data_IF_806910872201
#
_entry.id   IF_806910872201
#
_cell.length_a   1.000
_cell.length_b   1.000
_cell.length_c   1.000
_cell.angle_alpha   90.00
_cell.angle_beta   90.00
_cell.angle_gamma   90.00
#
_symmetry.space_group_name_H-M   'P 1'
#
loop_
_entity.id
_entity.type
_entity.pdbx_description
1 polymer ?
#
# COMPACT_ATOMS: atom_id res chain seq x y z
N UNK A 1 19.36 7.41 15.16
CA UNK A 1 19.06 7.60 14.07
C UNK A 1 18.21 9.16 13.28
N UNK A 2 17.61 9.76 14.42
CA UNK A 2 17.09 10.69 14.11
C UNK A 2 18.32 12.10 14.20
N UNK A 3 19.26 11.80 14.71
CA UNK A 3 20.17 13.11 13.91
C UNK A 3 20.80 13.30 12.46
N UNK A 4 20.82 11.78 11.91
CA UNK A 4 21.19 11.51 10.16
C UNK A 4 19.80 12.14 9.46
N UNK A 5 18.86 12.45 10.11
CA UNK A 5 17.78 12.52 9.30
C UNK A 5 17.75 14.49 9.21
N UNK A 6 17.73 14.76 10.75
CA UNK A 6 18.03 16.09 10.96
C UNK A 6 19.04 17.33 10.03
N UNK A 7 20.42 16.30 10.31
CA UNK A 7 21.36 16.91 9.08
C UNK A 7 21.21 16.93 7.41
N UNK A 8 20.47 15.22 6.92
CA UNK A 8 19.93 15.27 5.80
C UNK A 8 19.30 16.46 5.67
N UNK A 9 18.45 17.08 6.22
CA UNK A 9 17.59 18.42 6.32
C UNK A 9 18.12 19.66 5.78
N UNK A 10 18.87 19.80 7.14
CA UNK A 10 20.11 20.94 7.15
C UNK A 10 20.89 21.04 6.10
N UNK A 11 21.54 19.78 5.18
CA UNK A 11 22.13 20.19 4.07
C UNK A 11 21.22 20.37 2.71
N UNK A 12 20.33 20.20 3.02
CA UNK A 12 19.23 20.32 1.53
C UNK A 12 18.23 21.47 2.12
N UNK A 13 18.24 22.29 2.80
CA UNK A 13 18.13 24.07 3.23
C UNK A 13 19.17 24.76 2.60
N UNK A 14 20.35 24.48 3.11
CA UNK A 14 21.50 25.37 2.21
C UNK A 14 21.61 25.09 0.44
N UNK A 15 21.66 24.04 0.10
CA UNK A 15 21.63 23.35 -1.17
C UNK A 15 20.20 24.18 -2.07
N UNK A 16 18.99 24.66 -1.03
CA UNK A 16 17.95 25.44 -1.69
C UNK A 16 18.13 26.52 -1.71
N UNK A 17 19.18 27.00 -1.03
CA UNK A 17 19.32 29.05 -0.76
C UNK A 17 20.44 29.26 -1.63
N UNK A 18 21.37 28.28 -2.55
CA UNK A 18 22.36 28.08 -3.45
C UNK A 18 21.71 28.11 -4.66
N UNK A 19 20.50 27.64 -5.04
CA UNK A 19 19.88 27.39 -6.29
C UNK A 19 19.06 28.39 -6.88
N UNK A 20 18.92 28.78 -5.46
CA UNK A 20 17.32 30.30 -5.51
C UNK A 20 18.12 31.36 -6.39
N UNK A 21 19.89 31.26 -6.38
CA UNK A 21 20.30 32.34 -7.32
C UNK A 21 20.65 32.29 -8.66
N UNK A 22 20.63 31.51 -8.84
CA UNK A 22 20.81 31.24 -10.35
C UNK A 22 20.18 30.24 -11.31
N UNK A 23 19.58 30.62 -12.42
CA UNK A 23 18.61 30.13 -13.51
C UNK A 23 19.30 28.64 -13.97
N UNK A 24 18.87 28.02 -14.34
CA UNK A 24 19.07 27.02 -14.24
C UNK A 24 20.07 26.57 -15.85
N UNK A 25 19.90 27.76 -16.73
CA UNK A 25 20.63 27.55 -18.36
C UNK A 25 22.01 28.33 -18.74
N UNK A 26 22.15 28.78 -17.22
CA UNK A 26 23.53 29.66 -17.15
C UNK A 26 24.16 27.80 -16.44
N UNK A 27 23.54 27.32 -15.88
CA UNK A 27 24.76 26.64 -14.76
C UNK A 27 25.26 25.08 -15.69
N UNK A 28 24.55 24.52 -16.98
CA UNK A 28 25.15 23.78 -17.68
C UNK A 28 26.44 24.89 -18.86
N UNK A 29 26.40 26.06 -18.88
CA UNK A 29 27.05 26.69 -19.69
C UNK A 29 28.16 26.93 -18.97
N UNK A 30 28.28 27.44 -17.84
CA UNK A 30 29.44 27.65 -16.71
C UNK A 30 30.39 26.14 -16.48
N UNK A 31 29.64 25.48 -16.54
CA UNK A 31 29.88 23.88 -16.08
C UNK A 31 31.10 23.39 -17.24
N UNK A 32 30.23 23.80 -18.77
CA UNK A 32 31.29 23.68 -19.60
C UNK A 32 32.70 24.59 -19.80
N UNK A 33 32.44 25.56 -19.10
CA UNK A 33 33.07 26.99 -19.21
C UNK A 33 34.50 26.57 -18.21
N UNK A 34 34.24 26.20 -16.86
CA UNK A 34 34.75 25.52 -16.13
C UNK A 34 35.41 24.22 -16.27
N UNK A 35 35.19 23.24 -17.26
CA UNK A 35 35.83 22.18 -17.60
C UNK A 35 37.15 22.25 -18.60
N UNK A 36 36.51 23.42 -19.66
CA UNK A 36 37.64 24.24 -20.10
C UNK A 36 38.78 24.73 -19.63
N UNK A 37 38.29 25.28 -18.34
CA UNK A 37 39.12 25.38 -17.92
C UNK A 37 40.34 24.76 -17.22
N UNK A 38 39.45 23.60 -16.42
CA UNK A 38 39.98 22.53 -16.17
C UNK A 38 41.26 21.91 -16.84
N UNK A 39 41.16 22.02 -18.61
CA UNK A 39 42.22 21.29 -19.55
C UNK A 39 43.45 22.34 -19.49
N UNK A 40 43.40 23.57 -18.76
CA UNK A 40 44.41 24.62 -18.76
C UNK A 40 45.32 24.86 -17.70
N UNK A 41 44.74 24.34 -16.38
CA UNK A 41 45.47 24.21 -14.86
C UNK A 41 45.11 23.73 -14.51
N UNK A 42 46.71 23.34 -13.99
CA UNK A 42 47.29 21.74 -13.95
C UNK A 42 47.09 20.98 -12.13
N UNK A 43 46.35 22.28 -11.33
CA UNK A 43 46.59 21.86 -10.19
C UNK A 43 45.23 20.61 -9.60
N UNK A 44 45.44 19.51 -8.95
CA UNK A 44 45.07 18.16 -9.22
C UNK A 44 44.11 17.86 -7.94
N UNK A 45 44.62 18.25 -6.49
CA UNK A 45 43.84 18.27 -5.52
C UNK A 45 43.01 18.72 -4.86
N UNK A 46 42.92 20.45 -5.13
CA UNK A 46 41.71 21.14 -4.79
C UNK A 46 40.58 20.73 -5.23
N UNK A 47 41.19 20.70 -6.90
CA UNK A 47 39.93 20.84 -7.70
C UNK A 47 39.10 19.18 -8.05
N UNK A 48 40.13 17.85 -8.02
CA UNK A 48 39.66 16.99 -7.54
C UNK A 48 38.36 17.04 -6.76
N UNK A 49 38.29 17.33 -5.28
CA UNK A 49 38.07 17.86 -4.27
C UNK A 49 36.49 18.28 -4.84
N UNK A 50 36.73 19.37 -5.30
CA UNK A 50 35.16 20.65 -6.13
C UNK A 50 34.32 19.35 -6.80
N UNK A 51 35.31 18.65 -7.86
CA UNK A 51 34.16 18.16 -8.89
C UNK A 51 33.53 16.89 -7.91
N UNK A 52 33.98 16.00 -6.87
CA UNK A 52 33.02 15.59 -5.88
C UNK A 52 32.41 15.80 -5.47
N UNK A 53 32.38 17.32 -4.86
CA UNK A 53 31.20 17.82 -4.21
C UNK A 53 30.40 18.58 -5.44
N UNK A 54 30.83 18.70 -6.67
CA UNK A 54 29.58 19.09 -7.65
C UNK A 54 28.58 17.96 -8.01
N UNK A 55 29.67 16.81 -8.26
CA UNK A 55 28.64 15.53 -8.48
C UNK A 55 28.16 15.22 -7.37
N UNK A 56 28.47 15.30 -6.09
CA UNK A 56 27.26 14.86 -4.82
C UNK A 56 25.93 16.33 -4.93
N UNK A 57 26.31 17.74 -5.41
CA UNK A 57 25.37 18.28 -5.19
C UNK A 57 24.37 18.27 -6.58
N UNK A 58 24.83 17.49 -7.53
CA UNK A 58 24.30 16.80 -8.66
C UNK A 58 23.41 15.91 -8.72
N UNK A 59 23.93 14.94 -8.03
CA UNK A 59 23.10 13.50 -7.12
C UNK A 59 22.10 14.34 -6.66
N UNK A 60 22.23 15.81 -5.40
CA UNK A 60 21.25 15.92 -4.99
C UNK A 60 20.37 16.79 -5.59
N UNK A 61 20.70 17.02 -6.64
CA UNK A 61 19.81 17.84 -7.57
C UNK A 61 18.69 17.11 -8.22
N UNK A 62 19.15 15.88 -8.53
CA UNK A 62 18.59 15.00 -9.43
C UNK A 62 17.64 14.59 -8.58
N UNK A 63 17.90 14.40 -6.62
CA UNK A 63 17.21 13.86 -5.78
C UNK A 63 16.06 15.21 -5.83
N UNK A 64 16.34 16.13 -5.31
CA UNK A 64 15.43 17.44 -5.34
C UNK A 64 14.05 17.57 -6.67
N UNK A 65 14.58 16.99 -7.59
CA UNK A 65 13.85 17.17 -8.94
C UNK A 65 12.46 16.04 -9.27
N UNK A 66 13.57 14.84 -8.18
CA UNK A 66 12.31 13.64 -7.68
C UNK A 66 11.13 14.18 -6.61
N UNK A 67 11.91 14.54 -5.73
CA UNK A 67 10.73 15.25 -4.47
C UNK A 67 10.03 16.27 -4.74
N UNK A 68 10.37 17.10 -5.53
CA UNK A 68 9.08 17.89 -6.33
C UNK A 68 8.08 16.97 -7.24
N UNK A 69 8.34 16.32 -7.68
CA UNK A 69 7.24 14.82 -8.25
C UNK A 69 6.45 14.19 -7.30
N UNK A 70 6.75 13.94 -5.87
CA UNK A 70 6.64 12.88 -5.09
C UNK A 70 5.38 13.39 -3.82
N UNK A 71 5.03 14.19 -3.90
CA UNK A 71 3.20 15.49 -3.27
C UNK A 71 2.71 14.74 -4.41
N UNK A 72 2.67 15.19 -5.49
CA UNK A 72 1.60 14.38 -7.26
C UNK A 72 1.59 13.15 -6.99
N UNK A 73 2.62 12.16 -6.58
CA UNK A 73 2.40 10.97 -6.54
C UNK A 73 1.85 10.37 -5.72
N UNK A 74 1.98 10.78 -4.37
CA UNK A 74 1.39 10.25 -2.60
C UNK A 74 -0.44 10.81 -3.15
N UNK A 75 -0.48 11.94 -3.71
CA UNK A 75 -2.14 12.10 -4.09
C UNK A 75 -2.71 11.32 -4.97
N UNK A 76 -1.93 11.32 -6.33
CA UNK A 76 -2.29 10.23 -7.44
C UNK A 76 -2.81 8.97 -6.42
N UNK A 77 -1.92 7.98 -5.40
CA UNK A 77 -1.47 7.02 -5.29
C UNK A 77 -2.75 6.69 -4.50
N UNK A 78 -3.31 8.07 -3.39
CA UNK A 78 -4.38 8.05 -2.48
C UNK A 78 -5.98 7.76 -3.07
N UNK A 79 -5.91 9.07 -4.01
CA UNK A 79 -6.97 8.66 -5.03
C UNK A 79 -7.79 7.68 -5.82
N UNK A 80 -6.41 7.01 -5.99
CA UNK A 80 -6.19 5.43 -7.11
C UNK A 80 -6.93 4.16 -5.99
N UNK A 81 -5.82 4.61 -4.28
CA UNK A 81 -6.45 3.72 -3.37
C UNK A 81 -7.87 4.01 -3.04
N UNK A 82 -8.34 5.48 -2.77
CA UNK A 82 -9.65 5.37 -2.48
C UNK A 82 -10.91 4.94 -3.67
N UNK A 83 -10.41 5.10 -5.20
CA UNK A 83 -11.16 4.05 -6.22
C UNK A 83 -11.49 2.94 -5.61
N UNK A 84 -9.89 1.97 -5.43
CA UNK A 84 -10.21 0.76 -4.88
C UNK A 84 -11.26 -0.14 -3.90
N UNK A 85 -10.57 0.87 -2.80
CA UNK A 85 -11.45 0.89 -1.57
C UNK A 85 -13.17 0.63 -1.66
N UNK A 86 -13.78 2.23 -2.51
CA UNK A 86 -14.78 1.77 -2.70
C UNK A 86 -15.65 0.82 -3.65
N UNK A 87 -14.94 0.40 -4.88
CA UNK A 87 -15.15 -0.70 -5.48
C UNK A 87 -15.62 -2.19 -4.73
N UNK A 88 -14.59 -2.28 -3.77
CA UNK A 88 -13.78 -3.51 -2.73
C UNK A 88 -15.15 -3.06 -1.80
N UNK A 89 -15.84 -2.37 -1.72
CA UNK A 89 -17.22 -2.23 -0.87
C UNK A 89 -18.42 -2.49 -1.31
N UNK A 90 -18.58 -1.79 -2.87
CA UNK A 90 -20.04 -2.18 -3.50
C UNK A 90 -19.64 -3.78 -3.51
N UNK A 91 -18.57 -4.54 -4.19
CA UNK A 91 -18.31 -5.92 -3.81
C UNK A 91 -18.75 -6.83 -2.96
N UNK A 92 -17.89 -6.06 -2.01
CA UNK A 92 -18.27 -7.17 -0.33
C UNK A 92 -19.95 -7.07 -0.36
N UNK A 93 -20.49 -5.84 0.00
CA UNK A 93 -22.02 -5.80 -0.35
C UNK A 93 -22.61 -6.67 -1.33
N UNK A 94 -22.24 -7.11 -2.23
CA UNK A 94 -22.53 -7.84 -3.56
C UNK A 94 -22.47 -9.12 -3.26
N UNK A 95 -21.47 -9.78 -2.39
CA UNK A 95 -21.43 -10.66 -2.20
C UNK A 95 -22.15 -11.04 -0.86
N UNK A 96 -22.29 -10.51 0.19
CA UNK A 96 -22.78 -10.50 1.39
C UNK A 96 -24.40 -10.47 0.69
N UNK A 97 -24.95 -9.95 -0.02
CA UNK A 97 -26.48 -9.91 -0.73
C UNK A 97 -26.56 -11.23 -1.43
N UNK A 98 -25.89 -11.57 -2.47
CA UNK A 98 -25.90 -13.22 -2.87
C UNK A 98 -25.72 -14.41 -2.11
N UNK A 99 -24.91 -14.31 -0.52
CA UNK A 99 -25.01 -15.84 0.16
C UNK A 99 -26.46 -15.15 0.50
N UNK A 100 -27.18 -14.46 1.30
CA UNK A 100 -28.53 -14.19 1.59
C UNK A 100 -29.52 -14.24 0.68
N UNK A 101 -29.41 -14.69 -0.79
CA UNK A 101 -30.73 -14.55 -1.65
C UNK A 101 -30.41 -16.18 -2.31
N UNK A 102 -28.78 -16.62 -2.18
CA UNK A 102 -28.95 -17.85 -2.81
C UNK A 102 -29.27 -18.88 -1.37
N UNK A 103 -28.89 -18.40 -0.39
CA UNK A 103 -29.45 -19.48 1.08
C UNK A 103 -30.79 -19.37 1.24
N UNK A 104 -31.87 -18.06 0.83
CA UNK A 104 -33.25 -17.88 0.68
C UNK A 104 -33.96 -18.86 -0.43
N UNK A 105 -33.45 -19.15 -1.67
CA UNK A 105 -33.83 -19.86 -2.96
C UNK A 105 -33.70 -21.59 -2.32
N UNK A 106 -32.53 -21.61 -1.46
CA UNK A 106 -32.29 -23.05 -1.01
C UNK A 106 -33.19 -23.38 -0.16
N UNK A 107 -33.82 -22.58 0.96
CA UNK A 107 -34.69 -22.89 1.67
C UNK A 107 -36.14 -23.08 0.91
N UNK A 108 -36.08 -22.12 0.17
CA UNK A 108 -37.69 -22.36 -0.63
C UNK A 108 -37.87 -23.46 -0.95
N UNK A 109 -36.72 -23.77 -2.73
CA UNK A 109 -36.43 -24.93 -3.55
C UNK A 109 -36.45 -26.43 -3.18
N UNK A 110 -35.76 -26.40 -1.78
CA UNK A 110 -35.62 -28.14 -0.91
C UNK A 110 -35.92 -27.94 -0.26
N UNK A 111 -36.91 -27.31 0.55
CA UNK A 111 -37.63 -27.06 1.84
C UNK A 111 -37.01 -27.25 3.76
N UNK A 112 -35.88 -26.62 3.19
CA UNK A 112 -34.86 -26.93 3.83
C UNK A 112 -35.15 -25.44 5.02
N UNK A 113 -35.07 -26.10 6.26
CA UNK A 113 -35.35 -25.06 7.55
C UNK A 113 -34.46 -24.13 7.49
N UNK A 114 -35.06 -22.97 7.96
CA UNK A 114 -33.98 -21.41 8.03
C UNK A 114 -32.98 -21.65 8.84
N UNK A 115 -33.13 -22.36 10.43
CA UNK A 115 -32.43 -22.96 10.96
C UNK A 115 -30.88 -23.74 10.49
N UNK A 116 -31.39 -24.53 9.54
CA UNK A 116 -30.23 -24.92 8.59
C UNK A 116 -29.91 -24.59 8.21
N UNK A 117 -30.45 -24.06 7.49
CA UNK A 117 -29.00 -22.97 6.57
C UNK A 117 -28.29 -22.02 7.08
N UNK A 118 -29.40 -21.35 8.38
CA UNK A 118 -28.40 -20.54 8.70
C UNK A 118 -26.92 -21.23 9.69
N UNK A 119 -27.65 -22.45 10.08
CA UNK A 119 -26.00 -23.24 10.51
C UNK A 119 -25.03 -23.45 9.73
N UNK A 120 -25.76 -23.85 8.56
CA UNK A 120 -24.45 -23.99 7.38
C UNK A 120 -23.78 -22.80 6.87
N UNK A 121 -24.30 -21.60 6.56
CA UNK A 121 -24.12 -20.18 6.37
C UNK A 121 -23.10 -20.13 7.52
N UNK A 122 -23.39 -19.95 8.59
CA UNK A 122 -22.62 -19.37 9.80
C UNK A 122 -21.07 -20.67 10.27
N UNK A 123 -21.11 -21.87 9.59
CA UNK A 123 -20.07 -22.65 9.64
C UNK A 123 -19.20 -22.27 8.83
N UNK A 124 -19.97 -22.46 7.35
CA UNK A 124 -18.92 -22.36 6.20
C UNK A 124 -18.02 -21.06 6.47
N UNK A 125 -19.00 -19.32 6.93
CA UNK A 125 -18.32 -18.47 7.37
C UNK A 125 -16.87 -18.56 8.05
N UNK A 126 -17.20 -19.06 8.92
CA UNK A 126 -15.97 -19.20 10.18
C UNK A 126 -14.91 -20.62 9.06
N UNK A 127 -15.43 -21.18 8.79
CA UNK A 127 -14.19 -22.34 7.84
C UNK A 127 -13.57 -20.97 6.89
N UNK A 128 -14.80 -20.55 6.22
CA UNK A 128 -13.74 -19.27 4.73
C UNK A 128 -12.96 -18.57 5.80
N UNK A 129 -13.45 -17.96 6.97
CA UNK A 129 -12.23 -16.68 7.86
C UNK A 129 -11.17 -17.54 8.19
N UNK A 130 -11.03 -18.85 8.64
CA UNK A 130 -10.23 -19.19 8.82
C UNK A 130 -9.33 -19.53 7.74
N UNK A 131 -9.29 -20.07 6.55
CA UNK A 131 -8.68 -20.15 4.99
C UNK A 131 -8.29 -18.79 4.94
N UNK A 132 -8.81 -17.81 5.53
CA UNK A 132 -8.53 -16.67 4.89
C UNK A 132 -7.60 -16.00 5.82
N UNK A 133 -7.44 -16.28 7.37
CA UNK A 133 -6.81 -15.76 8.13
C UNK A 133 -5.39 -16.71 8.15
N UNK A 134 -5.22 -17.76 7.48
CA UNK A 134 -3.50 -18.43 7.24
C UNK A 134 -3.34 -17.70 5.97
N UNK A 135 -4.20 -17.57 4.94
CA UNK A 135 -3.48 -17.81 3.68
C UNK A 135 -3.44 -16.18 3.29
N UNK A 136 -4.48 -15.26 3.55
CA UNK A 136 -4.25 -13.79 3.01
C UNK A 136 -3.26 -12.64 3.57
N UNK A 137 -3.26 -12.88 4.63
CA UNK A 137 -1.20 -12.10 5.04
C UNK A 137 -0.47 -12.29 4.07
N UNK A 138 0.37 -13.98 4.09
CA UNK A 138 1.43 -13.96 2.74
C UNK A 138 0.86 -13.14 1.24
N UNK A 139 -0.53 -13.38 0.96
CA UNK A 139 -1.17 -12.74 -0.38
C UNK A 139 -1.05 -11.36 -0.79
N UNK A 140 -1.49 -10.74 0.55
CA UNK A 140 -1.21 -9.40 0.31
C UNK A 140 0.05 -8.77 1.23
N UNK A 141 0.50 -9.44 1.29
CA UNK A 141 2.61 -8.69 1.30
C UNK A 141 2.86 -8.91 0.28
N UNK A 142 2.30 -10.23 -0.74
CA UNK A 142 2.91 -10.51 -2.19
C UNK A 142 2.31 -9.01 -2.98
N UNK A 143 1.16 -8.84 -3.07
CA UNK A 143 0.02 -7.56 -3.33
C UNK A 143 0.94 -6.50 -3.41
N UNK A 144 1.12 -5.96 -2.12
CA UNK A 144 2.09 -4.72 -1.73
C UNK A 144 2.84 -4.16 -2.88
N UNK A 145 4.36 -4.79 -2.80
CA UNK A 145 5.08 -3.98 -3.90
C UNK A 145 4.57 -3.87 -5.07
N UNK A 146 3.49 -4.49 -6.07
CA UNK A 146 2.83 -4.17 -6.95
C UNK A 146 2.27 -3.29 -6.59
N UNK A 147 1.19 -2.66 -5.89
CA UNK A 147 0.33 -1.58 -5.50
C UNK A 147 1.98 -0.40 -5.69
N UNK A 148 2.57 -0.68 -4.69
CA UNK A 148 3.40 0.50 -4.45
C UNK A 148 3.70 0.68 -6.06
N UNK A 149 4.71 0.19 -6.58
CA UNK A 149 4.67 0.34 -8.28
C UNK A 149 4.11 1.00 -8.84
N UNK A 150 2.16 0.31 -9.03
CA UNK A 150 1.51 0.57 -9.79
C UNK A 150 0.94 2.62 -9.51
N UNK A 151 1.35 2.54 -8.09
CA UNK A 151 1.54 4.44 -7.58
C UNK A 151 2.67 4.60 -8.23
N UNK A 152 4.12 4.48 -8.54
CA UNK A 152 4.79 5.07 -9.03
C UNK A 152 6.13 5.46 -7.86
N UNK A 153 5.92 4.47 -6.57
CA UNK A 153 6.44 4.50 -5.26
C UNK A 153 7.16 3.25 -4.94
N UNK A 154 7.09 2.77 -6.16
CA UNK A 154 8.28 1.47 -5.70
C UNK A 154 9.58 1.78 -5.59
N UNK A 155 9.93 2.89 -5.17
CA UNK A 155 11.25 3.16 -4.04
C UNK A 155 11.23 3.10 -2.76
N UNK A 156 10.07 2.39 -2.56
CA UNK A 156 9.78 3.06 -0.73
C UNK A 156 10.34 1.39 -0.43
N UNK A 157 10.85 1.13 1.05
CA UNK A 157 11.20 -0.06 1.50
C UNK A 157 9.84 -0.66 1.75
N UNK A 158 9.67 -2.25 0.72
CA UNK A 158 8.29 -2.76 0.93
C UNK A 158 9.00 -3.79 2.50
N UNK A 159 9.88 -3.75 2.93
CA UNK A 159 9.68 -4.78 3.85
C UNK A 159 9.76 -4.48 5.17
N UNK A 160 9.65 -2.86 5.12
CA UNK A 160 9.06 -2.39 6.47
C UNK A 160 7.95 -2.39 6.30
N UNK A 161 7.26 -1.73 5.45
CA UNK A 161 5.78 -1.64 4.86
C UNK A 161 4.60 -3.05 4.79
N UNK A 162 5.78 -4.18 4.48
CA UNK A 162 5.15 -5.78 4.91
C UNK A 162 5.11 -6.17 6.16
N UNK A 163 6.03 -5.62 7.01
CA UNK A 163 6.32 -6.12 8.31
C UNK A 163 4.79 -5.09 9.09
N UNK A 164 4.51 -4.05 8.49
CA UNK A 164 3.82 -2.98 9.57
C UNK A 164 2.51 -3.69 8.90
N UNK A 165 2.07 -4.03 7.79
CA UNK A 165 0.87 -4.25 7.15
C UNK A 165 0.77 -6.06 7.90
N UNK A 166 1.32 -6.92 8.14
CA UNK A 166 1.57 -7.91 8.98
C UNK A 166 0.69 -7.94 10.21
N UNK A 167 1.41 -7.17 10.98
CA UNK A 167 1.14 -6.63 12.00
C UNK A 167 -0.23 -6.11 12.63
N UNK A 168 -0.47 -5.19 11.21
CA UNK A 168 -2.07 -4.55 11.23
C UNK A 168 -2.75 -5.61 11.11
N UNK A 169 -3.35 -6.32 9.87
CA UNK A 169 -3.99 -7.91 9.74
C UNK A 169 -4.14 -8.51 11.29
N UNK A 170 -2.75 -8.84 11.38
CA UNK A 170 -2.91 -9.75 13.02
C UNK A 170 -3.60 -9.24 13.88
N UNK A 171 -3.68 -7.54 14.40
CA UNK A 171 -4.40 -6.76 15.18
C UNK A 171 -5.59 -7.17 15.23
N UNK A 172 -6.47 -7.03 13.91
CA UNK A 172 -7.96 -7.15 13.65
C UNK A 172 -8.60 -8.23 13.38
N UNK A 173 -7.54 -9.41 13.08
CA UNK A 173 -7.97 -10.51 13.06
C UNK A 173 -7.64 -11.53 14.22
N UNK A 174 -7.09 -11.62 15.09
CA UNK A 174 -7.10 -12.28 16.02
C UNK A 174 -8.58 -12.33 17.44
N UNK A 175 -9.13 -13.06 16.64
CA UNK A 175 -10.42 -13.76 17.51
C UNK A 175 -10.01 -15.07 18.14
N UNK A 176 -10.93 -15.61 18.49
CA UNK A 176 -10.74 -17.24 19.73
C UNK A 176 -11.10 -17.98 18.35
N UNK A 177 -10.49 -18.79 18.78
CA UNK A 177 -10.07 -19.98 17.56
C UNK A 177 -11.32 -21.28 18.11
N UNK A 178 -12.43 -21.37 16.90
CA UNK A 178 -13.27 -22.35 16.58
C UNK A 178 -12.11 -23.54 16.08
N UNK A 179 -12.29 -24.76 16.50
CA UNK A 179 -12.07 -25.80 15.61
C UNK A 179 -13.73 -26.54 14.69
N UNK A 180 -13.84 -25.43 13.57
CA UNK A 180 -14.67 -25.87 12.68
C UNK A 180 -13.99 -26.61 11.52
N UNK A 181 -14.34 -27.54 10.82
CA UNK A 181 -13.84 -28.12 9.72
C UNK A 181 -15.07 -28.09 8.63
N UNK A 182 -14.31 -28.32 7.37
CA UNK A 182 -15.50 -28.64 6.37
C UNK A 182 -16.33 -29.40 6.63
N UNK A 183 -15.78 -30.68 6.66
CA UNK A 183 -16.54 -32.01 7.01
C UNK A 183 -17.43 -31.71 7.92
N UNK A 184 -17.51 -30.99 9.43
CA UNK A 184 -18.33 -30.85 10.08
C UNK A 184 -19.19 -30.01 9.19
N UNK A 185 -18.81 -28.76 8.91
CA UNK A 185 -19.97 -28.20 8.16
C UNK A 185 -20.89 -28.67 7.07
N UNK A 186 -20.44 -29.73 6.35
CA UNK A 186 -21.03 -30.02 5.35
C UNK A 186 -22.23 -31.42 5.94
N UNK A 187 -21.75 -31.65 7.74
CA UNK A 187 -22.91 -32.31 8.38
C UNK A 187 -23.95 -31.85 8.69
N UNK A 188 -24.29 -30.12 8.46
CA UNK A 188 -25.06 -29.28 8.42
C UNK A 188 -25.68 -28.95 7.47
N UNK A 189 -25.41 -29.13 5.66
CA UNK A 189 -25.60 -29.24 4.50
C UNK A 189 -27.29 -30.21 4.62
N UNK A 190 -28.08 -29.68 4.46
CA UNK A 190 -29.50 -30.18 4.85
C UNK A 190 -29.56 -30.67 2.88
N UNK A 191 -29.47 -32.28 2.97
CA UNK A 191 -29.83 -32.97 1.36
C UNK A 191 -28.93 -32.95 0.74
N UNK A 192 -28.12 -34.19 0.32
CA UNK A 192 -27.34 -34.48 -0.63
C UNK A 192 -27.42 -33.80 -2.33
N UNK A 193 -28.90 -33.56 -2.58
CA UNK A 193 -28.94 -33.21 -3.91
C UNK A 193 -28.93 -31.50 -4.08
N UNK A 194 -28.21 -30.81 -3.39
CA UNK A 194 -28.48 -29.58 -3.80
C UNK A 194 -26.69 -29.15 -3.83
N UNK A 195 -26.49 -28.70 -5.04
CA UNK A 195 -25.62 -28.02 -5.12
C UNK A 195 -25.32 -26.65 -4.41
N UNK A 196 -24.58 -27.07 -2.93
CA UNK A 196 -24.24 -25.90 -2.21
C UNK A 196 -22.69 -24.87 -2.64
N UNK A 197 -22.15 -25.37 -3.64
CA UNK A 197 -20.75 -24.21 -4.19
C UNK A 197 -21.35 -23.22 -4.38
N UNK A 198 -22.11 -22.49 -4.89
CA UNK A 198 -22.28 -21.38 -5.15
C UNK A 198 -22.57 -20.75 -3.60
N UNK A 199 -23.21 -20.99 -2.68
CA UNK A 199 -23.55 -20.62 -1.59
C UNK A 199 -21.84 -20.26 -0.85
N UNK A 200 -21.10 -21.37 -1.28
CA UNK A 200 -19.52 -21.07 -0.17
C UNK A 200 -18.60 -20.36 -0.87
N UNK A 201 -18.92 -20.50 -2.45
CA UNK A 201 -17.97 -19.26 -3.64
C UNK A 201 -18.22 -18.13 -3.08
N UNK A 202 -19.47 -17.83 -2.67
CA UNK A 202 -19.59 -16.79 -2.07
C UNK A 202 -19.30 -15.93 -0.50
N UNK A 203 -19.62 -17.15 -0.22
CA UNK A 203 -19.03 -16.80 1.35
C UNK A 203 -17.53 -16.38 1.32
N UNK A 204 -16.84 -17.38 0.90
CA UNK A 204 -15.10 -17.27 0.20
C UNK A 204 -15.22 -15.83 -0.57
N UNK A 205 -15.62 -15.37 -1.56
CA UNK A 205 -15.20 -14.03 -1.71
C UNK A 205 -15.74 -12.93 -1.26
N UNK A 206 -16.92 -13.21 -0.11
CA UNK A 206 -17.06 -11.80 1.18
C UNK A 206 -15.28 -11.86 2.07
N UNK A 207 -15.06 -13.13 2.79
CA UNK A 207 -14.01 -13.33 3.32
C UNK A 207 -12.85 -12.57 2.51
N UNK A 208 -12.79 -13.24 1.61
CA UNK A 208 -10.92 -12.56 0.81
C UNK A 208 -11.47 -10.74 0.72
N UNK A 209 -12.86 -10.40 -0.03
CA UNK A 209 -12.79 -8.97 0.08
C UNK A 209 -13.04 -8.07 1.55
N UNK A 210 -13.23 -8.79 2.58
CA UNK A 210 -13.39 -8.20 4.00
C UNK A 210 -11.70 -8.22 4.02
N UNK A 211 -10.92 -8.92 4.15
CA UNK A 211 -9.02 -8.92 4.28
C UNK A 211 -8.91 -7.53 3.03
N UNK A 212 -8.89 -7.69 1.85
CA UNK A 212 -8.53 -6.86 1.40
C UNK A 212 -8.99 -5.08 1.52
N UNK A 213 -10.47 -4.85 2.08
CA UNK A 213 -10.96 -3.76 2.46
C UNK A 213 -9.87 -3.14 3.75
N UNK A 214 -9.70 -4.54 4.60
CA UNK A 214 -8.50 -4.15 5.54
C UNK A 214 -7.02 -3.64 4.87
N UNK A 215 -6.52 -4.30 3.83
CA UNK A 215 -5.13 -4.10 2.93
C UNK A 215 -5.52 -2.67 2.71
N UNK A 216 -6.53 -1.72 1.68
CA UNK A 216 -6.57 -1.20 1.51
C UNK A 216 -6.67 0.43 2.41
N UNK A 217 -7.30 -0.45 3.47
CA UNK A 217 -7.07 1.15 4.95
C UNK A 217 -6.25 1.53 4.74
N UNK A 218 -5.15 0.68 5.24
CA UNK A 218 -3.82 0.03 5.80
C UNK A 218 -2.97 1.29 5.02
N UNK A 219 -3.22 1.18 3.55
CA UNK A 219 -2.57 1.78 2.66
C UNK A 219 -3.35 3.20 2.79
N UNK A 220 -3.91 3.38 2.57
CA UNK A 220 -5.55 5.14 2.72
C UNK A 220 -4.35 5.60 4.05
N UNK A 221 -4.34 5.20 5.48
CA UNK A 221 -3.38 5.93 5.95
C UNK A 221 -2.08 5.83 5.93
N UNK A 222 -1.42 4.98 5.44
CA UNK A 222 -0.03 5.06 4.80
C UNK A 222 -0.14 6.15 4.70
N UNK A 223 -0.62 6.47 3.58
CA UNK A 223 -1.01 7.37 2.13
C UNK A 223 -0.78 8.49 2.47
N UNK A 224 -1.63 8.66 3.90
CA UNK A 224 -2.03 10.31 4.36
C UNK A 224 -1.06 10.43 5.29
N UNK A 225 -0.67 10.04 6.22
CA UNK A 225 0.42 10.19 6.69
C UNK A 225 1.59 10.18 5.71
N UNK A 226 2.22 9.73 4.71
CA UNK A 226 2.72 10.46 4.09
C UNK A 226 2.97 11.15 3.42
N UNK A 227 1.68 12.06 3.03
CA UNK A 227 1.50 13.25 2.45
C UNK A 227 1.24 14.47 3.74
N UNK A 228 1.36 14.25 4.76
CA UNK A 228 0.92 14.99 5.70
C UNK A 228 2.60 15.47 6.44
N UNK A 229 3.23 14.18 6.51
CA UNK A 229 5.05 14.25 6.71
C UNK A 229 5.58 15.55 5.90
N UNK A 230 5.25 14.72 3.90
CA UNK A 230 5.45 15.50 3.16
C UNK A 230 4.68 17.36 3.06
N UNK A 231 4.17 17.39 3.49
CA UNK A 231 3.53 18.82 3.53
C UNK A 231 3.84 19.69 4.85
N UNK A 232 4.27 18.58 6.22
CA UNK A 232 5.06 19.36 7.18
C UNK A 232 6.84 19.86 7.16
N UNK A 233 7.19 19.21 5.83
CA UNK A 233 8.61 19.54 5.79
C UNK A 233 8.80 20.37 4.30
N UNK A 234 7.55 20.77 3.76
CA UNK A 234 7.51 21.49 2.64
C UNK A 234 7.03 22.77 2.30
N UNK A 235 5.69 22.70 3.95
CA UNK A 235 4.93 24.04 4.69
C UNK A 235 6.09 25.55 4.60
N UNK A 236 6.55 26.13 4.12
CA UNK A 236 7.21 27.15 4.59
C UNK A 236 6.87 27.57 6.10
N UNK A 237 7.07 26.75 7.32
CA UNK A 237 6.94 27.65 8.70
C UNK A 237 7.71 29.24 8.47
N UNK A 238 6.55 30.48 8.79
CA UNK A 238 6.78 31.33 8.89
C UNK A 238 8.16 31.92 9.85
N UNK A 239 8.96 32.20 8.92
CA UNK A 239 10.46 33.05 9.54
C UNK A 239 10.10 34.09 8.94
#
# INVERSE_FOLDING_TARGET
>A
MVLLFLFYINVCIMAIQVSTRSDSRSSHDYLKQLELAYITNNDSESTQNYLKQLKFAQKKGFHLRRLQKYPKKLEFANDLNDFYLKANEISTEESQRSVKELAERAILDLHITNASMTAFVDCYTQVDKRIAEDRMPEVLSGELPKRLKEYGLGFLDSSELTRKLLDSLNRTFTETQTNETEASCALLAPSSEYDFEPIKKMISAHEVRTYRKHFLLFLQDFLKDSIDEVKRVFSPSQY
#
